data_IF_202854882309
#
_entry.id   IF_202854882309
#
_cell.length_a   1.000
_cell.length_b   1.000
_cell.length_c   1.000
_cell.angle_alpha   90.00
_cell.angle_beta   90.00
_cell.angle_gamma   90.00
#
_symmetry.space_group_name_H-M   'P 1'
#
loop_
_entity.id
_entity.type
_entity.pdbx_description
1 polymer ?
#
# COMPACT_ATOMS: atom_id res chain seq x y z
N UNK A 1 56.39 -17.17 -14.24
CA UNK A 1 54.55 -17.14 -15.00
C UNK A 1 54.31 -17.73 -13.12
N UNK A 2 53.49 -16.76 -12.99
CA UNK A 2 52.27 -17.09 -11.81
C UNK A 2 50.93 -15.91 -11.38
N UNK A 3 50.21 -15.75 -12.81
CA UNK A 3 49.45 -14.72 -12.10
C UNK A 3 48.85 -14.64 -10.59
N UNK A 4 49.39 -13.36 -9.49
CA UNK A 4 48.92 -13.66 -8.75
C UNK A 4 47.88 -12.70 -9.01
N UNK A 5 46.25 -13.69 -8.87
CA UNK A 5 44.88 -12.75 -8.75
C UNK A 5 44.74 -12.58 -7.31
N UNK A 6 44.39 -11.37 -7.29
CA UNK A 6 43.79 -10.62 -6.11
C UNK A 6 42.47 -10.79 -5.26
N UNK A 7 42.72 -11.37 -4.53
CA UNK A 7 41.59 -11.69 -3.97
C UNK A 7 41.12 -10.65 -3.02
N UNK A 8 40.18 -9.53 -3.68
CA UNK A 8 39.95 -8.11 -3.61
C UNK A 8 37.98 -8.52 -2.76
N UNK A 9 38.17 -8.21 -1.62
CA UNK A 9 36.89 -8.46 -0.50
C UNK A 9 36.04 -7.34 -1.01
N UNK A 10 36.37 -6.37 -1.82
CA UNK A 10 35.06 -5.40 -1.94
C UNK A 10 34.65 -5.64 -3.37
N UNK A 11 34.68 -6.68 -3.51
CA UNK A 11 33.37 -7.11 -4.62
C UNK A 11 32.10 -7.30 -4.26
N UNK A 12 31.29 -5.91 -4.28
CA UNK A 12 30.09 -5.37 -3.50
C UNK A 12 29.05 -6.69 -4.41
N UNK A 13 28.75 -7.63 -4.03
CA UNK A 13 27.58 -8.73 -5.15
C UNK A 13 26.71 -7.44 -5.21
N UNK A 14 26.00 -6.94 -6.33
CA UNK A 14 24.81 -6.72 -5.99
C UNK A 14 23.87 -7.47 -5.77
N UNK A 15 23.12 -7.39 -5.08
CA UNK A 15 21.42 -8.02 -4.14
C UNK A 15 20.36 -8.37 -4.94
N UNK A 16 20.85 -8.10 -6.61
CA UNK A 16 19.74 -7.67 -7.24
C UNK A 16 18.56 -8.97 -6.66
N UNK A 17 17.16 -8.44 -6.42
CA UNK A 17 15.99 -8.88 -5.80
C UNK A 17 15.37 -9.48 -7.47
N UNK A 18 15.08 -11.07 -7.50
CA UNK A 18 14.77 -11.24 -8.66
C UNK A 18 13.93 -10.39 -9.41
N UNK A 19 13.72 -10.31 -10.58
CA UNK A 19 12.72 -9.68 -11.13
C UNK A 19 11.31 -10.80 -11.58
N UNK A 20 12.00 -11.37 -10.89
CA UNK A 20 10.08 -12.91 -11.18
C UNK A 20 9.30 -11.92 -10.22
N UNK A 21 9.69 -11.92 -8.86
CA UNK A 21 8.84 -11.66 -7.84
C UNK A 21 8.12 -10.05 -7.78
N UNK A 22 8.63 -9.22 -8.50
CA UNK A 22 7.68 -7.84 -9.03
C UNK A 22 6.68 -8.65 -10.22
N UNK A 23 7.35 -9.18 -11.63
CA UNK A 23 5.79 -9.84 -12.05
C UNK A 23 4.84 -10.75 -11.25
N UNK A 24 5.14 -11.22 -10.30
CA UNK A 24 3.87 -12.39 -9.57
C UNK A 24 3.31 -11.07 -9.02
N UNK A 25 3.99 -9.95 -7.77
CA UNK A 25 3.27 -9.14 -7.23
C UNK A 25 2.45 -8.57 -8.54
N UNK A 26 3.13 -8.17 -9.21
CA UNK A 26 2.15 -7.26 -10.54
C UNK A 26 0.81 -8.27 -10.91
N UNK A 27 1.51 -9.21 -11.34
CA UNK A 27 -0.08 -9.61 -11.93
C UNK A 27 -0.87 -10.41 -10.32
N UNK A 28 -0.77 -10.15 -9.32
CA UNK A 28 -1.53 -9.85 -8.39
C UNK A 28 -2.51 -8.96 -8.18
N UNK A 29 -1.75 -7.58 -8.84
CA UNK A 29 -2.24 -6.55 -8.26
C UNK A 29 -3.20 -6.02 -9.25
N UNK A 30 -3.01 -6.99 -10.60
CA UNK A 30 -3.66 -6.55 -11.67
C UNK A 30 -5.24 -7.59 -11.31
N UNK A 31 -4.83 -8.66 -10.53
CA UNK A 31 -6.07 -9.60 -10.49
C UNK A 31 -7.13 -8.91 -9.17
N UNK A 32 -6.74 -8.20 -8.53
CA UNK A 32 -7.09 -7.37 -7.48
C UNK A 32 -8.09 -5.79 -7.74
N UNK A 33 -7.25 -5.58 -9.15
CA UNK A 33 -7.72 -4.14 -9.76
C UNK A 33 -9.05 -4.97 -10.24
N UNK A 34 -9.25 -6.17 -11.16
CA UNK A 34 -10.28 -6.65 -11.61
C UNK A 34 -11.41 -6.59 -10.68
N UNK A 35 -11.05 -7.88 -9.33
CA UNK A 35 -11.84 -7.84 -7.90
C UNK A 35 -12.29 -6.62 -7.73
N UNK A 36 -11.41 -5.47 -7.63
CA UNK A 36 -12.70 -4.09 -7.36
C UNK A 36 -13.16 -3.69 -8.28
N UNK A 37 -13.32 -4.09 -9.88
CA UNK A 37 -13.90 -3.66 -11.20
C UNK A 37 -15.11 -4.56 -10.79
N UNK A 38 -15.49 -5.56 -10.04
CA UNK A 38 -16.55 -6.61 -10.28
C UNK A 38 -16.99 -5.92 -8.91
N UNK A 39 -16.51 -5.89 -7.92
CA UNK A 39 -17.17 -5.60 -6.71
C UNK A 39 -18.18 -4.00 -6.72
N UNK A 40 -17.65 -3.24 -7.29
CA UNK A 40 -18.00 -2.27 -7.89
C UNK A 40 -19.44 -2.09 -8.96
N UNK A 41 -19.46 -3.25 -9.53
CA UNK A 41 -20.51 -3.70 -10.46
C UNK A 41 -21.59 -4.68 -9.42
N UNK A 42 -21.26 -5.11 -8.42
CA UNK A 42 -22.11 -5.60 -7.41
C UNK A 42 -22.44 -4.07 -6.06
N UNK A 43 -21.78 -3.19 -6.50
CA UNK A 43 -22.36 -2.26 -5.43
C UNK A 43 -23.81 -2.12 -4.94
N UNK A 44 -24.67 -2.14 -6.56
CA UNK A 44 -26.41 -1.72 -6.04
C UNK A 44 -26.73 -3.11 -5.16
N UNK A 45 -26.32 -3.64 -4.87
CA UNK A 45 -26.86 -5.31 -4.01
C UNK A 45 -26.12 -4.59 -2.62
N UNK A 46 -24.89 -4.33 -2.66
CA UNK A 46 -24.42 -4.06 -1.20
C UNK A 46 -24.57 -3.27 -0.22
N UNK A 47 -25.18 -1.92 -0.97
CA UNK A 47 -26.03 -0.54 -0.16
C UNK A 47 -24.62 -0.05 0.49
N UNK A 48 -24.85 -0.21 1.81
CA UNK A 48 -24.37 0.79 2.93
C UNK A 48 -22.66 0.05 3.06
N UNK A 49 -22.83 -1.21 2.70
CA UNK A 49 -22.04 -2.31 3.11
C UNK A 49 -20.56 -2.45 1.79
N UNK A 50 -21.26 -1.50 0.38
CA UNK A 50 -19.96 -1.56 -0.43
C UNK A 50 -19.14 -0.97 -0.23
N UNK A 51 -19.05 0.52 0.73
CA UNK A 51 -18.00 1.10 0.69
C UNK A 51 -16.75 0.27 2.01
N UNK A 52 -17.44 -0.31 2.70
CA UNK A 52 -16.51 -1.37 3.48
C UNK A 52 -15.82 -2.22 2.79
N UNK A 53 -16.23 -2.75 1.69
CA UNK A 53 -15.39 -3.91 1.03
C UNK A 53 -15.10 -3.39 0.03
N UNK A 54 -14.85 -2.11 -0.80
CA UNK A 54 -14.07 -1.66 -1.24
C UNK A 54 -13.00 -0.78 -0.66
N UNK A 55 -13.42 -0.49 0.85
CA UNK A 55 -12.31 -0.30 1.35
C UNK A 55 -10.83 -1.67 1.99
N UNK A 56 -11.59 -2.51 2.30
CA UNK A 56 -10.80 -3.79 2.48
C UNK A 56 -9.82 -4.36 1.03
N UNK A 57 -10.44 -4.13 0.10
CA UNK A 57 -9.96 -4.43 -1.28
C UNK A 57 -8.67 -3.60 -1.66
N UNK A 58 -9.04 -2.26 -1.25
CA UNK A 58 -7.75 -1.17 -0.95
C UNK A 58 -7.02 -1.61 -0.01
N UNK A 59 -7.18 -1.57 1.05
CA UNK A 59 -6.48 -2.27 1.96
C UNK A 59 -5.14 -3.51 1.63
N UNK A 60 -5.53 -4.32 0.91
CA UNK A 60 -5.08 -5.42 0.89
C UNK A 60 -3.94 -5.14 -0.28
N UNK A 61 -4.91 -4.21 -1.30
CA UNK A 61 -3.65 -4.10 -2.79
C UNK A 61 -2.76 -2.85 -1.86
N UNK A 62 -2.88 -1.57 -1.07
CA UNK A 62 -1.64 -1.19 -0.44
C UNK A 62 -0.79 -2.26 -0.15
N UNK A 63 -1.05 -3.17 0.90
CA UNK A 63 -0.38 -3.85 1.64
C UNK A 63 0.82 -4.29 1.03
N UNK A 64 0.19 -4.57 -0.54
CA UNK A 64 1.34 -5.66 -1.19
C UNK A 64 2.12 -4.64 -1.72
N UNK A 65 1.62 -3.58 -1.92
CA UNK A 65 2.37 -2.10 -2.53
C UNK A 65 3.68 -1.70 -1.88
N UNK A 66 3.36 -2.07 -0.17
CA UNK A 66 4.31 -1.43 0.54
C UNK A 66 5.42 -2.52 0.66
N UNK A 67 4.71 -3.66 0.91
CA UNK A 67 5.59 -4.89 1.19
C UNK A 67 6.78 -5.31 0.04
N UNK A 68 6.07 -4.81 -1.17
CA UNK A 68 7.09 -5.47 -2.32
C UNK A 68 7.84 -4.77 -3.52
N UNK A 69 6.94 -3.34 -3.17
CA UNK A 69 7.33 -1.75 -4.17
C UNK A 69 8.14 -1.15 -3.47
N UNK A 70 7.70 -1.05 -2.43
CA UNK A 70 8.65 -0.26 -1.89
C UNK A 70 9.60 -0.57 -0.86
N UNK A 71 9.96 -1.69 -0.79
CA UNK A 71 10.55 -2.64 -0.31
C UNK A 71 11.15 -2.78 1.40
N UNK A 72 9.84 -2.44 1.63
CA UNK A 72 9.34 -1.77 3.00
C UNK A 72 9.88 -3.35 4.10
N UNK A 73 9.29 -4.90 3.81
CA UNK A 73 9.77 -5.98 3.80
C UNK A 73 11.48 -6.24 3.75
N UNK A 74 12.15 -5.96 3.23
CA UNK A 74 13.83 -6.09 2.38
C UNK A 74 14.38 -4.49 3.37
N UNK A 75 13.50 -3.61 3.75
CA UNK A 75 14.71 -2.17 3.77
C UNK A 75 14.55 -2.36 5.34
N UNK A 76 15.52 -1.28 6.25
CA UNK A 76 15.70 -1.27 7.57
C UNK A 76 14.22 -0.74 8.71
N UNK A 77 14.50 -0.96 9.68
CA UNK A 77 13.38 -1.27 11.05
C UNK A 77 12.93 0.06 10.88
N UNK A 78 14.02 1.33 10.57
CA UNK A 78 13.89 3.02 10.49
C UNK A 78 12.40 3.17 9.56
N UNK A 79 12.82 2.48 8.38
CA UNK A 79 12.03 3.12 7.14
C UNK A 79 10.05 2.22 7.59
N UNK A 80 10.46 1.30 8.14
CA UNK A 80 8.52 0.57 8.82
C UNK A 80 8.44 1.44 9.54
N UNK A 81 9.33 2.37 10.62
CA UNK A 81 8.76 3.05 11.37
C UNK A 81 8.30 4.36 11.20
N UNK A 82 8.95 4.88 10.28
CA UNK A 82 8.23 6.20 9.38
C UNK A 82 7.40 5.75 8.58
N UNK A 83 7.23 4.70 8.12
CA UNK A 83 5.79 4.42 7.16
C UNK A 83 4.40 4.58 8.35
N UNK A 84 4.87 3.90 9.38
CA UNK A 84 4.00 3.45 10.49
C UNK A 84 3.64 4.73 10.93
N UNK A 85 4.28 5.76 11.66
CA UNK A 85 3.92 7.32 11.89
C UNK A 85 3.08 7.85 10.74
N UNK A 86 3.34 7.98 9.62
CA UNK A 86 2.51 8.41 8.62
C UNK A 86 0.94 7.85 8.80
N UNK A 87 1.12 6.44 8.41
CA UNK A 87 -0.19 6.02 8.36
C UNK A 87 -0.61 6.25 10.09
N UNK A 88 -0.13 6.15 11.24
CA UNK A 88 -1.13 6.30 12.46
C UNK A 88 -1.87 7.98 11.80
N UNK A 89 -0.99 9.56 11.45
CA UNK A 89 -1.86 10.29 11.39
C UNK A 89 -2.40 10.44 9.98
N UNK A 90 -2.27 9.86 9.23
CA UNK A 90 -3.67 9.74 8.21
C UNK A 90 -5.03 9.06 8.90
N UNK A 91 -4.97 7.83 9.54
CA UNK A 91 -5.77 7.73 10.20
C UNK A 91 -6.59 8.48 11.30
N UNK A 92 -5.51 9.16 12.08
CA UNK A 92 -6.07 10.01 13.22
C UNK A 92 -6.60 11.26 12.57
N UNK A 93 -6.29 12.04 10.99
CA UNK A 93 -6.95 12.74 10.00
C UNK A 93 -8.04 12.47 9.82
N UNK A 94 -8.42 11.43 9.31
CA UNK A 94 -9.67 10.51 8.82
C UNK A 94 -11.03 10.88 9.93
N UNK A 95 -10.28 10.09 11.20
CA UNK A 95 -11.48 10.05 12.16
C UNK A 95 -11.67 11.55 12.27
N UNK A 96 -10.61 12.35 12.52
CA UNK A 96 -10.62 13.93 12.99
C UNK A 96 -12.06 14.30 11.41
N UNK A 97 -11.50 14.41 10.53
CA UNK A 97 -12.56 14.88 9.35
C UNK A 97 -13.84 14.25 9.65
N UNK A 98 -14.14 12.76 9.84
CA UNK A 98 -15.62 12.13 9.87
C UNK A 98 -16.00 12.71 10.79
N UNK A 99 -15.38 13.41 12.27
CA UNK A 99 -15.78 14.16 13.62
C UNK A 99 -16.73 15.37 13.16
N UNK A 100 -15.70 15.99 12.46
CA UNK A 100 -16.10 17.47 11.85
C UNK A 100 -17.22 17.21 10.81
N UNK A 101 -17.31 16.70 10.19
CA UNK A 101 -18.38 16.14 9.47
C UNK A 101 -19.77 15.46 9.84
N UNK A 102 -19.57 14.83 11.13
CA UNK A 102 -20.87 14.47 12.24
C UNK A 102 -20.75 15.67 13.09
N UNK A 103 -20.34 16.74 13.42
CA UNK A 103 -20.62 17.86 13.80
C UNK A 103 -21.19 19.12 13.23
N UNK A 104 -21.25 18.98 12.24
CA UNK A 104 -21.57 20.19 11.31
C UNK A 104 -23.08 20.27 11.52
N UNK A 105 -23.38 21.12 12.07
CA UNK A 105 -24.28 22.43 11.81
C UNK A 105 -25.10 22.42 10.52
N UNK A 106 -26.05 22.41 10.00
CA UNK A 106 -26.32 22.50 8.42
C UNK A 106 -27.38 23.88 9.02
N UNK A 107 -26.15 25.34 8.28
CA UNK A 107 -26.91 26.33 7.98
C UNK A 107 -27.35 26.55 6.76
N UNK A 108 -28.89 26.45 7.05
CA UNK A 108 -29.53 26.99 5.65
C UNK A 108 -29.98 28.35 5.65
N UNK A 109 -29.07 28.55 4.18
CA UNK A 109 -29.16 30.14 3.95
C UNK A 109 -30.90 30.75 3.79
N UNK A 110 -31.06 31.52 4.42
CA UNK A 110 -32.83 32.17 4.10
C UNK A 110 -32.76 32.89 2.90
N UNK A 111 -31.76 32.53 1.89
CA UNK A 111 -32.10 32.96 0.68
C UNK A 111 -32.50 31.82 -1.03
#
# INVERSE_FOLDING_TARGET
>A
MASNTQNDPNVLHPHITPMSTYLKVGGALFGLTFLTVIAHQFNAQLGAFAAFVAFAIAAVKASLVLLYFMHLKDDTNMNRAIFASGFFFLVVLLLFSVVDIATRVIEVSPL
#
